data_IF_150920986716
#
_entry.id   IF_150920986716
#
_cell.length_a   1.000
_cell.length_b   1.000
_cell.length_c   1.000
_cell.angle_alpha   90.00
_cell.angle_beta   90.00
_cell.angle_gamma   90.00
#
_symmetry.space_group_name_H-M   'P 1'
#
loop_
_entity.id
_entity.type
_entity.pdbx_description
1 polymer ?
#
# COMPACT_ATOMS: atom_id res chain seq x y z
N UNK A 1 -3.07 -52.58 54.34
CA UNK A 1 -3.13 -51.12 53.65
C UNK A 1 -1.57 -50.53 52.94
N UNK A 2 -0.51 -50.70 53.60
CA UNK A 2 0.55 -50.61 52.43
C UNK A 2 0.88 -51.00 51.74
N UNK A 3 0.40 -52.59 51.42
CA UNK A 3 0.41 -52.97 50.13
C UNK A 3 -0.64 -52.26 48.70
N UNK A 4 -1.48 -52.00 49.04
CA UNK A 4 -2.33 -51.32 48.53
C UNK A 4 -1.86 -50.18 48.07
N UNK A 5 -1.13 -48.84 48.71
CA UNK A 5 -0.89 -48.32 48.45
C UNK A 5 0.15 -47.52 47.62
N UNK A 6 0.98 -48.82 47.73
CA UNK A 6 2.23 -49.02 46.92
C UNK A 6 2.36 -49.95 45.49
N UNK A 7 0.68 -50.65 45.02
CA UNK A 7 0.34 -51.13 44.01
C UNK A 7 -0.37 -49.63 42.86
N UNK A 8 -1.13 -48.85 43.43
CA UNK A 8 -1.73 -47.65 43.39
C UNK A 8 -0.58 -46.31 42.96
N UNK A 9 -0.03 -46.10 43.95
CA UNK A 9 1.34 -45.49 43.30
C UNK A 9 2.22 -45.72 41.73
N UNK A 10 2.60 -47.04 41.89
CA UNK A 10 3.47 -47.60 40.60
C UNK A 10 2.07 -47.88 39.29
N UNK A 11 0.92 -47.81 39.58
CA UNK A 11 -0.18 -47.70 38.32
C UNK A 11 -0.06 -46.00 37.69
N UNK A 12 -0.06 -45.60 38.63
CA UNK A 12 -0.50 -43.65 38.44
C UNK A 12 1.31 -43.45 37.53
N UNK A 13 2.45 -43.98 38.09
CA UNK A 13 3.57 -43.79 37.68
C UNK A 13 3.90 -44.22 36.35
N UNK A 14 3.09 -44.92 36.02
CA UNK A 14 3.10 -45.78 34.44
C UNK A 14 2.16 -45.22 33.86
N UNK A 15 1.20 -44.74 34.13
CA UNK A 15 0.20 -43.70 33.27
C UNK A 15 0.95 -42.81 32.49
N UNK A 16 1.96 -41.96 33.55
CA UNK A 16 2.72 -40.50 33.48
C UNK A 16 3.89 -41.69 32.55
N UNK A 17 4.08 -42.36 32.37
CA UNK A 17 5.20 -42.49 31.77
C UNK A 17 4.47 -42.97 30.11
N UNK A 18 3.47 -43.15 29.77
CA UNK A 18 3.19 -43.50 28.72
C UNK A 18 2.43 -41.95 27.97
N UNK A 19 2.36 -40.90 28.37
CA UNK A 19 1.80 -39.63 28.03
C UNK A 19 2.90 -39.20 27.63
N UNK A 20 3.95 -38.79 27.73
CA UNK A 20 5.27 -38.34 27.11
C UNK A 20 5.65 -38.58 25.62
N UNK A 21 5.27 -40.00 25.42
CA UNK A 21 5.55 -40.10 23.58
C UNK A 21 4.52 -39.66 22.60
N UNK A 22 3.71 -38.70 23.07
CA UNK A 22 2.71 -38.01 22.11
C UNK A 22 2.69 -37.00 21.42
N UNK A 23 4.04 -35.71 22.19
CA UNK A 23 3.87 -35.00 21.06
C UNK A 23 5.26 -35.40 20.00
N UNK A 24 4.44 -36.11 18.92
CA UNK A 24 5.43 -35.64 17.75
C UNK A 24 5.17 -34.38 17.41
N UNK A 25 6.29 -33.38 17.79
CA UNK A 25 6.30 -31.73 16.92
C UNK A 25 5.93 -32.57 15.38
N UNK A 26 4.56 -32.20 15.38
CA UNK A 26 4.48 -31.53 13.80
C UNK A 26 5.29 -30.12 14.01
N UNK A 27 6.51 -30.17 13.40
CA UNK A 27 7.21 -29.14 12.39
C UNK A 27 6.26 -28.90 11.50
N UNK A 28 5.11 -28.38 11.63
CA UNK A 28 5.41 -27.15 10.42
C UNK A 28 6.20 -26.65 10.14
N UNK A 29 6.38 -27.36 8.53
CA UNK A 29 7.81 -26.62 8.11
C UNK A 29 6.75 -25.49 7.35
N UNK A 30 6.79 -23.89 7.89
CA UNK A 30 6.81 -23.25 7.46
C UNK A 30 7.74 -23.60 5.99
N UNK A 31 7.42 -24.05 5.10
CA UNK A 31 8.19 -23.31 3.90
C UNK A 31 8.04 -21.57 3.70
N UNK A 32 9.23 -21.25 4.35
CA UNK A 32 9.87 -20.37 4.28
C UNK A 32 10.29 -20.38 2.50
N UNK A 33 9.45 -20.54 2.11
CA UNK A 33 9.70 -20.10 0.57
C UNK A 33 11.01 -19.54 0.44
N UNK A 34 12.12 -20.01 0.16
CA UNK A 34 13.54 -19.43 -0.28
C UNK A 34 13.41 -18.93 -1.35
N UNK A 35 13.31 -17.23 -1.71
CA UNK A 35 13.54 -16.82 -2.64
C UNK A 35 14.69 -16.69 -3.17
N UNK A 36 14.92 -17.51 -4.44
CA UNK A 36 16.43 -17.88 -4.77
C UNK A 36 16.93 -16.41 -5.95
N UNK A 37 17.68 -16.54 -6.13
CA UNK A 37 18.91 -15.65 -6.35
C UNK A 37 18.13 -14.77 -7.53
N UNK A 38 17.97 -16.12 -8.47
CA UNK A 38 17.52 -15.88 -10.04
C UNK A 38 16.06 -15.16 -9.91
N UNK A 39 15.21 -15.53 -8.25
CA UNK A 39 14.09 -14.71 -8.37
C UNK A 39 14.35 -13.43 -8.12
N UNK A 40 14.85 -12.64 -7.28
CA UNK A 40 15.38 -11.74 -6.61
C UNK A 40 15.68 -11.16 -8.06
N UNK A 41 17.09 -11.46 -9.00
CA UNK A 41 17.43 -10.86 -9.73
C UNK A 41 16.09 -10.01 -10.70
N UNK A 42 15.49 -11.62 -11.35
CA UNK A 42 13.99 -11.30 -11.97
C UNK A 42 13.13 -10.04 -11.42
N UNK A 43 13.04 -9.81 -10.35
CA UNK A 43 12.13 -8.75 -9.76
C UNK A 43 12.66 -7.57 -9.71
N UNK A 44 14.03 -7.70 -9.75
CA UNK A 44 14.98 -6.10 -9.80
C UNK A 44 14.80 -5.50 -10.87
N UNK A 45 14.89 -6.21 -12.03
CA UNK A 45 14.69 -6.18 -13.88
C UNK A 45 13.37 -5.26 -13.88
N UNK A 46 11.99 -6.59 -13.34
CA UNK A 46 11.08 -5.81 -13.60
C UNK A 46 11.14 -4.27 -12.91
N UNK A 47 11.48 -4.19 -11.96
CA UNK A 47 11.18 -2.71 -11.24
C UNK A 47 11.59 -1.74 -12.34
N UNK A 48 12.83 -2.17 -12.43
CA UNK A 48 13.78 -1.24 -13.11
C UNK A 48 12.79 -0.75 -14.25
N UNK A 49 12.32 -1.78 -15.13
CA UNK A 49 11.46 -1.81 -16.34
C UNK A 49 10.40 -0.80 -15.92
N UNK A 50 9.82 -0.93 -15.07
CA UNK A 50 8.19 -0.18 -14.15
C UNK A 50 8.84 1.18 -14.42
N UNK A 51 10.10 1.36 -13.40
CA UNK A 51 10.56 2.75 -13.20
C UNK A 51 10.61 3.81 -14.77
N UNK A 52 11.46 2.77 -15.55
CA UNK A 52 11.62 3.56 -16.75
C UNK A 52 10.48 3.94 -17.36
N UNK A 53 9.62 3.18 -17.26
CA UNK A 53 8.22 3.49 -18.13
C UNK A 53 7.52 4.77 -17.12
N UNK A 54 7.74 4.34 -15.99
CA UNK A 54 6.50 5.83 -15.03
C UNK A 54 7.85 7.15 -15.75
N UNK A 55 9.05 6.72 -15.60
CA UNK A 55 10.02 8.08 -16.26
C UNK A 55 9.60 9.00 -17.61
N UNK A 56 8.87 7.86 -18.51
CA UNK A 56 8.57 8.47 -19.84
C UNK A 56 7.67 9.67 -19.80
N UNK A 57 7.36 10.61 -20.64
CA UNK A 57 6.53 11.69 -21.47
C UNK A 57 5.21 11.05 -21.49
N UNK A 58 5.33 10.03 -22.23
CA UNK A 58 4.06 9.36 -23.17
C UNK A 58 2.74 8.68 -21.80
N UNK A 59 1.73 9.49 -21.73
CA UNK A 59 0.72 8.90 -20.69
C UNK A 59 0.74 7.65 -20.82
N UNK A 60 0.73 6.42 -21.98
CA UNK A 60 0.35 5.14 -21.87
C UNK A 60 1.26 4.15 -20.90
N UNK A 61 2.53 4.79 -21.41
CA UNK A 61 3.68 3.60 -20.76
C UNK A 61 3.64 4.16 -18.99
N UNK A 62 2.90 5.35 -18.80
CA UNK A 62 2.92 5.62 -17.53
C UNK A 62 1.65 4.73 -16.66
N UNK A 63 0.74 4.23 -17.32
CA UNK A 63 -0.70 3.45 -17.25
C UNK A 63 0.20 2.00 -17.53
N UNK A 64 0.72 1.71 -17.99
CA UNK A 64 1.40 0.50 -18.10
C UNK A 64 2.47 0.32 -17.47
N UNK A 65 3.02 1.00 -16.20
CA UNK A 65 3.65 1.48 -15.71
C UNK A 65 3.17 0.96 -13.86
N UNK A 66 2.11 1.75 -13.86
CA UNK A 66 1.30 1.58 -12.81
C UNK A 66 0.42 0.10 -13.02
N UNK A 67 -0.30 -0.19 -14.11
CA UNK A 67 -0.78 -1.72 -13.91
C UNK A 67 0.19 -3.02 -13.62
N UNK A 68 1.54 -2.57 -14.19
CA UNK A 68 2.20 -4.02 -14.06
C UNK A 68 2.63 -3.37 -12.54
N UNK A 69 2.84 -2.37 -11.57
CA UNK A 69 2.76 -2.23 -9.96
C UNK A 69 1.62 -3.04 -9.30
N UNK A 70 0.13 -3.00 -10.04
CA UNK A 70 -0.88 -3.49 -9.20
C UNK A 70 -0.76 -5.43 -9.75
N UNK A 71 0.05 -5.26 -10.41
CA UNK A 71 0.00 -7.17 -10.46
C UNK A 71 0.93 -7.25 -9.94
N UNK A 72 2.00 -6.88 -9.50
CA UNK A 72 3.29 -6.88 -8.37
C UNK A 72 2.19 -6.86 -7.08
N UNK A 73 1.70 -6.20 -6.42
CA UNK A 73 0.70 -6.16 -5.61
C UNK A 73 -0.32 -7.38 -5.46
N UNK A 74 -0.92 -7.55 -6.59
CA UNK A 74 -1.63 -8.90 -6.47
C UNK A 74 -0.92 -10.02 -6.13
N UNK A 75 -0.03 -10.17 -6.70
CA UNK A 75 1.00 -11.73 -6.46
C UNK A 75 1.53 -11.60 -5.14
N UNK A 76 1.33 -10.69 -4.33
CA UNK A 76 2.19 -10.65 -3.13
C UNK A 76 3.74 -10.47 -3.48
N UNK A 77 3.75 -9.87 -4.32
CA UNK A 77 5.54 -9.72 -4.79
C UNK A 77 5.32 -7.81 -4.31
N UNK A 78 4.74 -7.20 -4.11
CA UNK A 78 4.95 -5.81 -3.50
C UNK A 78 4.57 -6.40 -2.19
N UNK A 79 4.70 -5.53 -0.98
CA UNK A 79 4.59 -5.48 0.72
C UNK A 79 4.71 -3.85 0.78
N UNK A 80 3.66 -3.68 1.73
CA UNK A 80 4.20 -2.61 2.53
C UNK A 80 5.29 -2.12 2.66
N UNK A 81 6.44 -2.68 2.88
CA UNK A 81 8.04 -2.77 2.58
C UNK A 81 8.66 -2.16 1.16
N UNK A 82 7.93 -2.28 0.36
CA UNK A 82 8.47 -2.45 -1.26
C UNK A 82 8.64 -0.62 -1.60
N UNK A 83 10.24 -0.24 -1.17
CA UNK A 83 10.26 1.01 -1.25
C UNK A 83 10.01 1.31 -2.76
N UNK A 84 10.59 0.67 -3.72
CA UNK A 84 10.65 1.20 -4.96
C UNK A 84 9.32 1.47 -5.68
N UNK A 85 8.34 0.47 -5.46
CA UNK A 85 7.31 0.44 -5.66
C UNK A 85 6.61 2.05 -4.89
N UNK A 86 6.81 1.80 -3.94
CA UNK A 86 6.44 3.54 -3.46
C UNK A 86 7.00 4.76 -4.27
N UNK A 87 8.42 4.49 -4.09
CA UNK A 87 9.15 5.81 -4.98
C UNK A 87 8.12 5.89 -6.11
N UNK A 88 8.13 4.90 -6.98
CA UNK A 88 7.37 5.16 -8.31
C UNK A 88 6.21 5.87 -7.98
N UNK A 89 5.46 4.93 -7.75
CA UNK A 89 3.97 5.98 -7.09
C UNK A 89 3.80 7.59 -7.01
N UNK A 90 4.90 7.44 -5.36
CA UNK A 90 5.21 9.02 -4.91
C UNK A 90 5.67 9.89 -6.71
N UNK A 91 6.30 9.72 -7.00
CA UNK A 91 6.76 10.27 -8.44
C UNK A 91 5.31 10.28 -9.58
N UNK A 92 4.78 9.45 -9.38
CA UNK A 92 3.50 9.09 -10.62
C UNK A 92 2.25 10.13 -10.10
N UNK A 93 2.32 10.18 -9.09
CA UNK A 93 1.26 10.65 -7.74
C UNK A 93 1.41 12.41 -7.65
N UNK A 94 2.27 12.80 -8.76
CA UNK A 94 2.62 14.42 -8.52
C UNK A 94 3.17 14.60 -9.90
N UNK A 95 2.37 13.56 -11.00
CA UNK A 95 2.89 14.23 -12.03
C UNK A 95 2.06 15.22 -12.96
N UNK A 96 3.04 16.19 -13.39
CA UNK A 96 2.60 17.85 -13.78
C UNK A 96 2.68 18.77 -12.84
N UNK A 97 2.40 18.08 -11.99
CA UNK A 97 1.98 19.20 -10.34
C UNK A 97 3.44 19.70 -9.56
N UNK A 98 4.14 18.54 -9.34
CA UNK A 98 4.85 18.51 -8.49
C UNK A 98 6.39 18.87 -9.66
N UNK A 99 6.12 17.95 -10.40
CA UNK A 99 7.63 18.15 -11.75
C UNK A 99 6.84 18.50 -13.29
N UNK A 100 6.59 19.97 -13.29
CA UNK A 100 6.24 20.10 -14.94
C UNK A 100 7.22 20.38 -15.84
N UNK A 101 6.89 20.02 -16.81
CA UNK A 101 7.40 19.56 -18.36
C UNK A 101 6.70 20.74 -19.18
N UNK A 102 7.54 21.39 -19.63
CA UNK A 102 6.64 22.90 -20.64
C UNK A 102 7.42 22.25 -21.99
N UNK A 103 6.58 22.36 -22.92
CA UNK A 103 6.59 22.66 -24.35
C UNK A 103 6.21 23.57 -24.94
N UNK A 104 6.64 24.78 -25.64
CA UNK A 104 5.81 26.03 -25.99
C UNK A 104 5.39 26.95 -25.68
N UNK A 105 5.38 27.26 -23.74
CA UNK A 105 4.87 27.13 -22.94
C UNK A 105 3.36 26.73 -22.34
N UNK A 106 3.04 25.15 -22.83
CA UNK A 106 2.17 24.36 -22.06
C UNK A 106 2.75 23.03 -21.32
N UNK A 107 2.23 22.94 -20.60
CA UNK A 107 2.91 21.70 -19.48
C UNK A 107 2.21 20.46 -20.46
N UNK A 108 3.36 19.28 -20.58
CA UNK A 108 3.21 18.51 -21.56
C UNK A 108 3.10 17.02 -20.89
N UNK A 109 3.19 16.95 -19.59
CA UNK A 109 3.04 16.11 -19.10
C UNK A 109 1.86 15.75 -17.51
N UNK A 110 1.02 16.89 -17.90
CA UNK A 110 -0.39 17.11 -17.24
C UNK A 110 -1.58 15.99 -17.47
N UNK A 111 -1.14 14.92 -16.74
CA UNK A 111 -2.03 13.69 -16.76
C UNK A 111 -2.96 13.10 -15.01
N UNK A 112 -3.97 13.96 -15.12
CA UNK A 112 -4.94 13.44 -13.80
C UNK A 112 -5.07 12.05 -13.43
N UNK A 113 -5.13 11.41 -14.95
CA UNK A 113 -5.23 10.03 -14.63
C UNK A 113 -4.54 9.47 -14.14
N UNK A 114 -3.59 9.62 -14.52
CA UNK A 114 -1.89 8.71 -14.09
C UNK A 114 -1.86 9.18 -12.54
N UNK A 115 -2.04 10.37 -11.83
CA UNK A 115 -2.09 11.08 -10.04
C UNK A 115 -3.08 10.13 -9.61
N UNK A 116 -4.51 9.87 -10.11
CA UNK A 116 -5.68 9.36 -9.66
C UNK A 116 -5.57 8.02 -9.46
N UNK A 117 -4.93 7.33 -10.06
CA UNK A 117 -4.37 5.55 -10.29
C UNK A 117 -3.39 5.29 -9.23
N UNK A 118 -2.40 6.41 -9.12
CA UNK A 118 -0.94 6.20 -8.43
C UNK A 118 -1.83 6.84 -6.68
N UNK A 119 -2.77 7.58 -6.28
CA UNK A 119 -3.48 7.63 -5.29
C UNK A 119 -4.38 6.11 -4.82
N UNK A 120 -5.20 5.69 -5.77
CA UNK A 120 -5.40 4.48 -5.54
C UNK A 120 -4.65 3.18 -5.00
N UNK A 121 -3.87 3.04 -6.08
CA UNK A 121 -2.60 1.98 -5.69
C UNK A 121 -1.51 2.51 -4.19
N UNK A 122 -1.84 3.41 -3.91
CA UNK A 122 -0.80 3.85 -2.59
C UNK A 122 -1.93 3.55 -1.63
N UNK A 123 -3.65 3.61 -1.72
CA UNK A 123 -4.56 3.13 -0.86
C UNK A 123 -4.32 1.83 -0.51
N UNK A 124 -3.96 1.06 -1.66
CA UNK A 124 -3.77 -0.43 -1.65
C UNK A 124 -2.55 -0.73 -1.14
N UNK A 125 -1.35 -0.06 -0.87
CA UNK A 125 0.23 -0.23 -0.91
C UNK A 125 -0.25 -0.08 1.06
N UNK A 126 -0.81 1.13 1.42
CA UNK A 126 -0.90 1.06 2.98
C UNK A 126 0.17 1.88 3.20
N UNK A 127 -0.16 2.19 4.64
CA UNK A 127 1.62 2.29 5.67
C UNK A 127 2.23 4.04 5.47
N UNK A 128 2.73 4.28 6.74
CA UNK A 128 2.81 5.57 6.87
C UNK A 128 3.60 6.20 5.66
N UNK A 129 4.23 6.13 4.82
CA UNK A 129 4.69 6.60 3.33
C UNK A 129 3.72 7.23 2.83
N UNK A 130 2.72 6.31 2.46
CA UNK A 130 1.35 6.62 1.81
C UNK A 130 0.80 7.54 2.16
N UNK A 131 0.45 7.79 3.38
CA UNK A 131 -0.40 8.49 3.84
C UNK A 131 -0.04 9.85 3.85
N UNK A 132 1.81 9.55 4.16
CA UNK A 132 2.40 11.17 3.59
C UNK A 132 2.06 11.62 2.31
N UNK A 133 2.73 11.02 0.90
CA UNK A 133 2.21 11.13 -0.27
C UNK A 133 1.22 11.45 -0.57
N UNK A 134 -0.21 10.60 -0.27
CA UNK A 134 -1.35 11.27 -0.38
C UNK A 134 -2.15 12.65 0.22
N UNK A 135 -1.44 12.76 1.90
CA UNK A 135 -1.47 14.36 2.35
C UNK A 135 -1.15 15.11 1.50
N UNK A 136 0.58 15.01 0.92
CA UNK A 136 0.60 15.82 -0.28
C UNK A 136 -0.03 16.33 -1.43
N UNK A 137 -0.67 15.02 -2.14
CA UNK A 137 -1.22 15.37 -3.06
C UNK A 137 -2.49 16.09 -2.85
N UNK A 138 -3.14 15.90 -1.47
CA UNK A 138 -4.18 16.71 -1.14
C UNK A 138 -4.16 18.44 -1.06
N UNK A 139 -2.68 18.31 -0.82
CA UNK A 139 -2.40 20.15 -0.55
C UNK A 139 -1.69 20.52 -1.88
N UNK A 140 -1.47 19.56 -2.95
CA UNK A 140 -1.11 20.12 -3.95
C UNK A 140 -1.93 20.33 -5.30
N UNK A 141 -2.84 18.91 -5.21
CA UNK A 141 -3.36 18.79 -6.54
C UNK A 141 -5.14 19.61 -6.46
N UNK A 142 -4.93 20.06 -7.60
CA UNK A 142 -6.43 20.97 -7.63
C UNK A 142 -7.71 20.16 -8.97
N UNK A 143 -7.66 18.75 -8.83
CA UNK A 143 -7.86 18.40 -10.16
C UNK A 143 -9.43 17.65 -9.37
N UNK A 144 -10.67 17.95 -9.09
CA UNK A 144 -11.41 16.82 -8.06
C UNK A 144 -11.27 15.37 -8.37
N UNK A 145 -11.01 14.57 -9.64
CA UNK A 145 -10.95 13.38 -9.23
C UNK A 145 -10.01 12.84 -8.60
N UNK A 146 -8.58 13.54 -8.42
CA UNK A 146 -7.60 13.20 -8.01
C UNK A 146 -7.63 13.44 -6.12
N UNK A 147 -8.15 14.48 -6.41
CA UNK A 147 -8.35 14.75 -4.85
C UNK A 147 -9.50 13.84 -3.87
N UNK A 148 -10.49 13.48 -4.95
CA UNK A 148 -11.45 12.30 -4.42
C UNK A 148 -10.73 11.37 -4.05
N UNK A 149 -10.00 10.45 -4.98
CA UNK A 149 -8.95 9.26 -4.37
C UNK A 149 -8.26 9.45 -3.44
N UNK A 150 -7.56 10.59 -3.59
CA UNK A 150 -6.23 10.56 -2.28
C UNK A 150 -7.18 11.06 -1.16
N UNK A 151 -8.44 11.23 -0.85
CA UNK A 151 -9.28 10.87 0.41
C UNK A 151 -9.60 9.69 0.78
N UNK A 152 -10.12 8.96 -0.04
CA UNK A 152 -10.69 8.03 -0.62
C UNK A 152 -9.28 6.58 0.13
N UNK A 153 -8.61 6.86 -0.80
CA UNK A 153 -7.44 6.11 -0.28
C UNK A 153 -6.62 6.09 0.82
N UNK A 154 -7.08 7.29 1.71
CA UNK A 154 -6.61 7.49 3.00
C UNK A 154 -7.84 7.24 4.17
N UNK A 155 -9.00 6.92 3.43
CA UNK A 155 -10.10 6.47 4.26
C UNK A 155 -9.69 4.68 4.28
N UNK A 156 -9.15 4.25 3.61
CA UNK A 156 -9.31 3.19 3.03
C UNK A 156 -7.75 2.55 4.06
N UNK A 157 -6.62 2.92 4.47
CA UNK A 157 -5.59 3.10 5.05
C UNK A 157 -5.77 2.77 6.82
N UNK A 158 -6.68 3.98 6.98
CA UNK A 158 -7.20 3.78 7.76
C UNK A 158 -5.98 4.37 9.01
N UNK A 159 -6.38 4.80 10.03
CA UNK A 159 -5.69 5.50 11.33
C UNK A 159 -4.43 6.91 10.98
N UNK A 160 -5.45 7.04 11.47
CA UNK A 160 -4.67 8.67 12.16
C UNK A 160 -3.43 8.92 12.43
N UNK A 161 -2.95 9.57 11.87
CA UNK A 161 -2.04 10.66 12.14
C UNK A 161 -2.76 12.01 12.89
N UNK A 162 -2.96 11.59 13.68
CA UNK A 162 -3.70 12.21 14.73
C UNK A 162 -4.08 13.43 14.69
N UNK A 163 -5.08 13.57 13.64
CA UNK A 163 -6.30 14.69 13.30
C UNK A 163 -5.44 15.17 11.82
N UNK A 164 -3.79 15.15 12.14
CA UNK A 164 -3.68 15.21 10.15
C UNK A 164 -4.31 15.16 9.36
N UNK A 165 -5.20 13.90 8.92
CA UNK A 165 -5.84 13.58 7.76
C UNK A 165 -7.05 14.22 7.76
N UNK A 166 -7.92 14.39 8.95
CA UNK A 166 -9.22 15.78 8.89
C UNK A 166 -8.35 16.59 8.43
N UNK A 167 -7.62 17.41 9.45
CA UNK A 167 -7.51 18.90 8.96
C UNK A 167 -6.79 18.86 7.59
N UNK A 168 -6.39 18.24 6.69
CA UNK A 168 -6.01 18.35 5.37
C UNK A 168 -7.24 18.04 4.38
N UNK A 169 -8.32 16.86 4.82
CA UNK A 169 -9.64 16.93 4.02
C UNK A 169 -10.42 18.47 4.32
N UNK A 170 -10.01 18.95 5.44
CA UNK A 170 -10.97 20.19 5.92
C UNK A 170 -10.32 21.43 5.28
N UNK A 171 -9.14 21.49 4.98
CA UNK A 171 -8.46 22.59 3.92
C UNK A 171 -8.52 22.98 2.58
N UNK A 172 -8.77 21.00 2.08
CA UNK A 172 -9.72 20.92 0.46
C UNK A 172 -10.62 21.17 0.17
N UNK A 173 -11.69 21.15 1.62
CA UNK A 173 -13.12 20.92 1.61
C UNK A 173 -13.15 23.10 1.60
N UNK A 174 -12.92 23.54 2.20
CA UNK A 174 -12.48 24.86 2.35
C UNK A 174 -12.18 25.61 1.02
N UNK A 175 -11.17 24.78 0.48
CA UNK A 175 -10.44 25.05 -1.21
C UNK A 175 -11.45 24.98 -1.87
N UNK A 176 -12.04 23.77 -2.02
CA UNK A 176 -13.02 23.68 -3.01
C UNK A 176 -14.27 24.30 -2.53
N UNK A 177 -14.82 24.95 -2.18
CA UNK A 177 -16.00 25.61 -1.25
C UNK A 177 -15.80 27.03 -1.91
N UNK A 178 -14.36 27.39 -2.04
CA UNK A 178 -13.98 28.61 -2.47
C UNK A 178 -14.32 28.50 -4.50
N UNK A 179 -14.54 27.63 -5.44
CA UNK A 179 -14.66 27.40 -6.56
C UNK A 179 -16.32 28.04 -7.08
N UNK A 180 -16.50 28.62 -7.73
CA UNK A 180 -17.50 28.59 -8.42
C UNK A 180 -18.60 27.54 -8.86
N UNK A 181 -17.99 26.84 -9.21
CA UNK A 181 -18.46 25.06 -8.90
C UNK A 181 -18.37 24.67 -8.25
N UNK A 182 -18.32 24.39 -6.81
CA UNK A 182 -17.83 22.99 -5.88
C UNK A 182 -18.18 21.55 -6.60
N UNK A 183 -17.15 20.55 -6.25
CA UNK A 183 -17.22 19.09 -6.88
C UNK A 183 -17.78 18.70 -5.78
N UNK A 184 -18.77 17.91 -5.54
CA UNK A 184 -19.53 17.19 -4.95
C UNK A 184 -18.76 15.87 -4.65
N UNK A 185 -17.88 15.04 -5.62
CA UNK A 185 -17.73 13.70 -5.33
C UNK A 185 -16.30 14.54 -4.44
N UNK A 186 -15.78 14.93 -4.40
CA UNK A 186 -14.84 15.25 -3.12
C UNK A 186 -15.19 15.18 -1.77
N UNK A 187 -16.42 16.30 -1.58
CA UNK A 187 -17.22 16.22 -0.52
C UNK A 187 -17.67 14.85 -0.21
N UNK A 188 -18.31 14.25 -1.18
CA UNK A 188 -18.66 12.61 -0.77
C UNK A 188 -17.69 11.23 -0.46
N UNK A 189 -16.25 11.50 -0.82
CA UNK A 189 -14.96 10.93 -0.64
C UNK A 189 -14.68 11.18 0.93
N UNK A 190 -14.51 12.27 0.90
CA UNK A 190 -14.17 13.51 2.50
C UNK A 190 -15.13 12.35 3.80
N UNK A 191 -16.24 12.55 3.23
CA UNK A 191 -17.14 12.15 4.06
C UNK A 191 -16.95 10.36 4.53
N UNK A 192 -16.33 9.60 3.20
CA UNK A 192 -16.48 8.22 3.67
C UNK A 192 -14.93 7.81 4.27
N UNK A 193 -13.78 8.67 4.29
CA UNK A 193 -12.59 8.78 5.19
C UNK A 193 -13.33 8.60 6.58
#
# INVERSE_FOLDING_TARGET
>A
MKRTLLGLLCMLLLVFLTTSGLFAQTSEDEEESEVTVEELYLQSVEMRIISEQAQTLDRDMKLLALRSIEELMENGSASEGAPEIHQTLDYLSMEGIGRKVTEKGRVINYFPEVRRRSCELLGDLGGDNSIQTLLEVLKQDDEPMVLAEAAYALGKIGDGKDGLVLQSLYDVVVRQQARRAPDNNFAFAALLT
#
